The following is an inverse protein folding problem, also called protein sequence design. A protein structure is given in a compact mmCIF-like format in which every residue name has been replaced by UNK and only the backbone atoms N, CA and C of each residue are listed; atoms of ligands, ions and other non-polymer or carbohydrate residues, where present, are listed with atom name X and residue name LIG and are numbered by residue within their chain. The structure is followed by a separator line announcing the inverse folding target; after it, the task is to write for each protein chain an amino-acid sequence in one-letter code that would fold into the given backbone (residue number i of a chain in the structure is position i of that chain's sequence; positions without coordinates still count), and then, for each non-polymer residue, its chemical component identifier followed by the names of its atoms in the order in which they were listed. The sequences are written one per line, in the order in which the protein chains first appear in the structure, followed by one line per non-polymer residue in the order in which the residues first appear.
data_IF_256010588460
#
_entry.id   IF_256010588460
#
_cell.length_a   1.000
_cell.length_b   1.000
_cell.length_c   1.000
_cell.angle_alpha   90.00
_cell.angle_beta   90.00
_cell.angle_gamma   90.00
#
_symmetry.space_group_name_H-M   'P 1'
#
loop_
_entity.id
_entity.type
_entity.pdbx_description
1 polymer ?
#
# COMPACT_ATOMS: atom_id res chain seq x y z
N UNK A 1 6.87 -15.10 -1.39
CA UNK A 1 6.16 -14.65 -0.62
C UNK A 1 6.45 -13.80 0.06
N UNK A 2 5.91 -12.79 0.28
CA UNK A 2 6.20 -11.24 1.49
C UNK A 2 6.01 -11.96 2.61
N UNK A 3 6.60 -11.61 3.68
CA UNK A 3 6.63 -12.00 5.42
C UNK A 3 5.16 -11.31 5.57
N UNK A 4 4.49 -12.53 6.16
CA UNK A 4 3.24 -12.15 7.19
C UNK A 4 3.27 -12.77 8.30
N UNK A 5 2.30 -12.18 9.33
CA UNK A 5 2.15 -12.50 10.54
C UNK A 5 1.02 -14.41 10.09
N UNK A 6 1.52 -15.07 10.99
CA UNK A 6 0.85 -16.21 10.77
C UNK A 6 0.14 -16.53 12.67
N UNK A 7 0.53 -15.90 13.62
CA UNK A 7 0.13 -16.47 14.64
C UNK A 7 0.21 -15.45 15.89
N UNK A 8 -0.33 -15.15 16.97
CA UNK A 8 -0.23 -14.32 17.87
C UNK A 8 -0.17 -14.86 18.84
N UNK A 9 0.37 -14.41 19.94
CA UNK A 9 0.86 -14.72 21.12
C UNK A 9 -0.63 -15.54 22.33
N UNK A 10 -0.35 -16.41 22.99
CA UNK A 10 -1.81 -16.66 23.44
C UNK A 10 -2.65 -17.26 22.79
N UNK A 11 -2.42 -17.69 21.87
CA UNK A 11 -3.60 -17.83 20.70
C UNK A 11 -4.65 -17.02 20.39
N UNK A 12 -4.40 -15.72 20.71
CA UNK A 12 -5.38 -14.81 20.13
C UNK A 12 -5.60 -14.57 18.77
N UNK A 13 -6.91 -13.82 18.54
CA UNK A 13 -7.32 -13.72 16.91
C UNK A 13 -6.68 -13.02 16.96
N UNK A 14 -6.42 -11.61 17.57
CA UNK A 14 -5.79 -10.57 17.18
C UNK A 14 -4.81 -9.96 17.94
N UNK A 15 -3.73 -9.39 17.67
CA UNK A 15 -2.56 -8.69 18.76
C UNK A 15 -2.73 -7.76 18.18
N UNK A 16 -2.36 -6.93 19.79
CA UNK A 16 -2.04 -5.31 20.14
C UNK A 16 -0.82 -5.23 20.68
N UNK A 17 -0.54 -3.94 20.93
CA UNK A 17 0.92 -3.60 21.61
C UNK A 17 0.85 -4.00 22.39
N UNK A 18 2.62 -4.55 23.10
CA UNK A 18 3.03 -5.31 23.79
C UNK A 18 2.99 -6.73 23.66
N UNK A 19 2.14 -7.14 22.66
CA UNK A 19 1.89 -8.93 21.94
C UNK A 19 3.05 -8.94 21.43
N UNK A 20 3.60 -10.42 21.55
CA UNK A 20 3.96 -11.16 20.70
C UNK A 20 3.13 -11.64 19.43
N UNK A 21 3.98 -11.45 17.68
CA UNK A 21 3.42 -12.15 16.99
C UNK A 21 4.66 -12.91 16.06
N UNK A 22 4.04 -13.75 15.21
CA UNK A 22 4.61 -14.84 14.37
C UNK A 22 4.47 -14.67 13.18
N UNK A 23 5.91 -14.27 12.72
CA UNK A 23 5.63 -13.83 11.43
C UNK A 23 6.76 -14.92 10.49
N UNK A 24 6.09 -15.61 9.07
CA UNK A 24 6.73 -16.41 8.31
C UNK A 24 7.55 -15.88 7.27
N UNK A 25 8.70 -16.49 6.87
CA UNK A 25 9.37 -15.49 5.61
C UNK A 25 10.01 -14.58 6.33
N UNK A 26 10.48 -13.63 7.37
CA UNK A 26 10.43 -12.99 7.78
C UNK A 26 12.55 -13.26 7.85
N UNK A 27 13.61 -12.60 7.74
CA UNK A 27 14.86 -12.59 7.52
C UNK A 27 15.08 -11.34 9.02
N UNK A 28 15.07 -11.92 10.09
CA UNK A 28 14.65 -10.93 10.98
C UNK A 28 16.27 -11.04 12.28
N UNK A 29 16.67 -10.23 12.42
CA UNK A 29 17.90 -10.00 13.24
C UNK A 29 17.26 -9.47 14.50
N UNK A 30 17.52 -9.99 15.85
CA UNK A 30 16.91 -9.43 17.27
C UNK A 30 16.99 -8.32 17.36
N UNK A 31 16.35 -7.38 17.32
CA UNK A 31 16.22 -5.26 17.50
C UNK A 31 15.92 -4.99 16.53
N UNK A 32 15.87 -5.45 14.90
CA UNK A 32 15.43 -4.98 14.11
C UNK A 32 13.87 -4.74 13.69
N UNK A 33 13.75 -3.25 13.82
CA UNK A 33 12.64 -2.54 13.39
C UNK A 33 12.05 -2.86 12.24
N UNK A 34 10.70 -2.59 11.91
CA UNK A 34 9.66 -3.49 10.82
C UNK A 34 8.10 -2.74 10.86
N UNK A 35 7.91 -2.25 9.80
CA UNK A 35 6.13 -1.82 9.94
C UNK A 35 5.35 -2.91 9.76
N UNK A 36 4.43 -2.80 10.44
CA UNK A 36 2.89 -3.75 10.16
C UNK A 36 2.01 -3.03 8.75
N UNK A 37 1.27 -3.75 8.00
CA UNK A 37 1.25 -3.33 6.73
C UNK A 37 0.11 -4.25 6.52
N UNK A 38 -1.48 -3.76 5.96
CA UNK A 38 -2.58 -4.23 5.81
C UNK A 38 -2.81 -3.48 4.08
N UNK A 39 -3.44 -4.69 3.08
CA UNK A 39 -3.39 -4.35 1.88
C UNK A 39 -4.95 -4.10 1.82
N UNK A 40 -5.59 -2.56 1.24
CA UNK A 40 -6.52 -2.68 1.53
C UNK A 40 -7.09 -2.09 0.36
N UNK A 41 -6.54 -2.05 -0.51
CA UNK A 41 -7.08 -2.05 -1.99
C UNK A 41 -6.54 -2.48 -3.82
N UNK A 42 -7.08 -2.65 -4.45
CA UNK A 42 -6.17 -3.03 -5.42
C UNK A 42 -6.74 -2.35 -6.64
N UNK A 43 -5.57 -2.00 -7.42
CA UNK A 43 -5.85 -0.61 -8.70
C UNK A 43 -5.67 -1.39 -9.37
N UNK A 44 -6.34 -1.61 -10.88
CA UNK A 44 -6.38 -2.19 -12.00
C UNK A 44 -6.92 -0.86 -12.88
N UNK A 45 -5.87 -1.34 -14.46
CA UNK A 45 -6.03 -0.39 -15.74
C UNK A 45 -6.75 -1.12 -16.57
N UNK A 46 -7.96 -0.19 -17.24
CA UNK A 46 -8.67 -0.97 -18.05
C UNK A 46 -8.16 -0.53 -19.43
N UNK A 47 -7.97 -1.25 -20.40
CA UNK A 47 -8.07 -1.07 -21.69
C UNK A 47 -9.10 -1.23 -22.52
N UNK A 48 -9.26 -0.13 -23.73
CA UNK A 48 -10.31 -0.32 -24.26
C UNK A 48 -10.05 -1.32 -25.60
N UNK A 49 -10.80 -1.58 -26.87
CA UNK A 49 -10.74 -2.50 -27.82
C UNK A 49 -9.36 -2.11 -28.60
N UNK A 50 -9.51 -0.70 -28.15
CA UNK A 50 -8.16 -0.07 -29.44
C UNK A 50 -6.88 0.09 -28.80
N UNK A 51 -6.83 -0.72 -27.36
CA UNK A 51 -5.37 -0.74 -26.55
C UNK A 51 -5.37 0.20 -25.83
N UNK A 52 -6.02 1.51 -25.67
CA UNK A 52 -5.98 2.66 -25.18
C UNK A 52 -6.28 2.78 -23.47
N UNK A 53 -6.13 3.64 -22.23
CA UNK A 53 -6.46 3.56 -21.50
C UNK A 53 -7.95 4.03 -21.23
N UNK A 54 -8.99 2.80 -20.48
CA UNK A 54 -10.17 3.48 -20.75
C UNK A 54 -10.27 4.19 -19.31
N UNK A 55 -10.11 3.70 -18.28
CA UNK A 55 -10.50 3.62 -17.12
C UNK A 55 -9.66 3.05 -15.84
N UNK A 56 -9.35 3.29 -14.83
CA UNK A 56 -8.53 2.74 -13.63
C UNK A 56 -10.32 2.49 -12.71
N UNK A 57 -10.06 1.48 -12.18
CA UNK A 57 -10.43 0.76 -11.44
C UNK A 57 -9.89 0.56 -10.31
N UNK A 58 -10.89 0.47 -8.66
CA UNK A 58 -10.15 0.28 -7.76
C UNK A 58 -10.89 -1.05 -7.20
N UNK A 59 -10.39 -1.88 -6.35
CA UNK A 59 -11.08 -2.89 -5.60
C UNK A 59 -10.63 -2.82 -4.30
N UNK A 60 -11.72 -3.06 -3.20
CA UNK A 60 -11.67 -2.95 -2.03
C UNK A 60 -11.19 -4.39 -1.70
N UNK A 61 -10.51 -4.43 -0.55
CA UNK A 61 -10.01 -5.64 0.04
C UNK A 61 -10.70 -6.08 1.23
N UNK A 62 -11.02 -5.31 1.99
CA UNK A 62 -11.67 -5.68 2.96
C UNK A 62 -12.94 -5.37 3.20
N UNK A 63 -13.70 -6.47 4.15
CA UNK A 63 -15.18 -6.05 4.54
C UNK A 63 -15.72 -5.05 5.29
N UNK A 64 -17.36 -4.42 4.90
CA UNK A 64 -17.72 -3.57 5.01
C UNK A 64 -17.45 -2.91 5.95
N UNK A 65 -17.04 -3.64 7.24
CA UNK A 65 -17.98 -3.02 8.80
C UNK A 65 -16.04 -2.61 9.37
N UNK A 66 -14.98 -2.73 8.69
CA UNK A 66 -13.77 -2.59 9.05
C UNK A 66 -12.75 -1.26 8.39
N UNK A 67 -13.54 -0.40 7.93
CA UNK A 67 -12.97 0.30 6.99
C UNK A 67 -11.66 1.43 7.69
N UNK A 68 -10.69 1.16 7.81
CA UNK A 68 -10.03 2.52 7.98
C UNK A 68 -10.48 3.70 7.16
N UNK A 69 -10.84 5.05 7.75
CA UNK A 69 -10.42 6.55 7.04
C UNK A 69 -9.71 6.31 5.43
N UNK A 70 -9.98 6.80 4.50
CA UNK A 70 -9.68 6.29 3.48
C UNK A 70 -8.86 7.54 3.15
N UNK A 71 -7.77 7.33 3.06
CA UNK A 71 -6.99 8.80 2.97
C UNK A 71 -7.10 9.25 1.35
N UNK A 72 -7.21 8.38 0.67
CA UNK A 72 -7.32 7.90 -0.80
C UNK A 72 -8.75 7.87 -1.20
N UNK A 73 -9.28 8.85 -2.22
CA UNK A 73 -10.64 9.13 -2.84
C UNK A 73 -10.53 8.56 -3.96
N UNK A 74 -11.15 7.79 -4.77
CA UNK A 74 -11.93 7.04 -5.87
C UNK A 74 -12.79 7.19 -6.94
N UNK A 75 -12.91 7.49 -7.89
CA UNK A 75 -13.78 7.54 -9.02
C UNK A 75 -15.17 6.51 -8.42
N UNK A 76 -16.34 6.74 -9.37
CA UNK A 76 -17.58 5.93 -9.33
C UNK A 76 -17.54 4.15 -8.95
N UNK A 77 -17.98 3.67 -8.00
CA UNK A 77 -17.88 2.34 -8.08
C UNK A 77 -18.62 1.49 -8.88
N UNK A 78 -19.03 1.93 -9.92
CA UNK A 78 -19.52 0.54 -10.31
C UNK A 78 -19.39 0.53 -11.72
N UNK A 79 -18.76 -0.45 -11.88
CA UNK A 79 -17.77 -1.05 -12.90
C UNK A 79 -17.93 -2.09 -13.75
N UNK A 80 -18.49 -2.29 -14.85
CA UNK A 80 -19.00 -3.20 -16.08
C UNK A 80 -17.72 -3.69 -16.83
N UNK A 81 -16.65 -4.68 -16.22
CA UNK A 81 -15.43 -5.14 -16.93
C UNK A 81 -15.69 -5.71 -18.28
N UNK A 82 -15.14 -4.32 -19.07
CA UNK A 82 -15.32 -4.68 -20.47
C UNK A 82 -13.95 -4.07 -21.40
N UNK A 83 -13.28 -4.69 -21.38
CA UNK A 83 -11.70 -4.52 -22.11
C UNK A 83 -10.79 -5.45 -21.19
N UNK A 84 -9.50 -5.36 -21.69
CA UNK A 84 -8.08 -5.77 -21.19
C UNK A 84 -8.09 -4.80 -19.59
N UNK A 85 -8.29 -6.06 -18.91
CA UNK A 85 -7.88 -5.85 -17.40
C UNK A 85 -5.99 -6.13 -17.20
N UNK A 86 -5.18 -4.51 -16.86
CA UNK A 86 -3.87 -4.75 -16.49
C UNK A 86 -3.84 -4.64 -15.15
N UNK A 87 -3.81 -5.57 -13.85
CA UNK A 87 -3.54 -5.29 -12.52
C UNK A 87 -2.32 -4.21 -12.61
N UNK A 88 -1.76 -3.00 -11.25
CA UNK A 88 -0.84 -2.06 -11.03
C UNK A 88 -0.79 -2.10 -9.89
N UNK A 89 -1.38 -2.73 -8.98
CA UNK A 89 -0.83 -2.79 -7.28
C UNK A 89 -1.59 -2.75 -6.24
N UNK A 90 -0.96 -2.84 -5.50
CA UNK A 90 -1.64 -2.63 -3.93
C UNK A 90 -1.83 -1.65 -3.50
N UNK A 91 -2.78 -1.44 -2.24
CA UNK A 91 -3.03 -0.12 -1.70
C UNK A 91 -2.61 -0.46 -0.56
N UNK A 92 -1.39 -0.34 0.22
CA UNK A 92 -1.21 -0.81 1.49
C UNK A 92 -1.16 0.12 3.04
N UNK A 93 -1.96 -0.09 3.63
CA UNK A 93 -2.12 0.71 4.67
C UNK A 93 -1.09 0.19 5.98
N UNK A 94 -0.08 1.49 6.05
CA UNK A 94 0.51 1.15 7.19
C UNK A 94 0.19 1.95 8.51
N UNK A 95 0.01 0.71 9.85
CA UNK A 95 -0.68 0.56 11.00
C UNK A 95 0.06 0.40 12.11
N UNK A 96 1.42 -0.27 11.83
CA UNK A 96 1.79 -0.25 13.28
C UNK A 96 3.59 -0.61 13.14
N UNK A 97 4.27 -0.63 13.77
CA UNK A 97 5.29 -0.78 14.14
C UNK A 97 5.66 -2.23 15.10
N UNK A 98 6.44 -3.00 14.63
CA UNK A 98 6.57 -4.44 15.41
C UNK A 98 8.65 -4.26 15.47
N UNK A 99 9.41 -5.20 16.48
CA UNK A 99 10.55 -5.32 16.69
C UNK A 99 10.72 -6.35 16.66
N UNK A 100 12.42 -7.15 16.58
CA UNK A 100 12.10 -8.50 15.94
C UNK A 100 12.60 -8.71 17.54
N UNK A 101 12.41 -9.89 17.95
CA UNK A 101 12.66 -10.35 19.43
C UNK A 101 13.31 -11.72 19.25
N UNK A 102 13.20 -12.87 18.55
CA UNK A 102 13.97 -14.00 17.82
C UNK A 102 13.57 -14.17 16.60
N UNK A 103 14.85 -14.51 15.57
CA UNK A 103 14.92 -14.96 14.72
C UNK A 103 14.40 -16.10 14.23
N UNK A 104 13.94 -16.92 13.24
CA UNK A 104 13.97 -18.55 13.10
C UNK A 104 12.53 -18.48 11.82
N UNK A 105 12.30 -19.02 11.65
CA UNK A 105 10.61 -19.12 10.70
C UNK A 105 9.38 -20.35 11.15
N UNK A 106 8.49 -19.68 12.12
CA UNK A 106 8.45 -18.20 12.17
C UNK A 106 9.38 -17.40 13.17
N UNK A 107 9.59 -15.95 12.62
CA UNK A 107 10.26 -15.42 13.65
C UNK A 107 9.51 -14.58 14.21
N UNK A 108 9.50 -14.57 15.85
CA UNK A 108 8.94 -13.85 16.93
C UNK A 108 9.21 -12.21 16.51
N UNK A 109 8.04 -11.47 16.68
CA UNK A 109 8.54 -9.99 16.67
C UNK A 109 7.47 -9.62 18.20
N UNK A 110 7.62 -8.58 18.58
CA UNK A 110 7.28 -7.36 19.40
C UNK A 110 6.28 -6.53 18.87
N UNK A 111 4.75 -6.26 18.75
CA UNK A 111 4.13 -5.68 18.47
C UNK A 111 4.71 -4.23 18.78
N UNK A 112 5.11 -2.95 19.03
CA UNK A 112 6.02 -1.65 19.62
C UNK A 112 4.66 -0.67 19.63
N UNK A 113 4.40 -0.48 18.35
CA UNK A 113 2.72 0.50 18.54
C UNK A 113 1.83 0.27 17.51
N UNK A 114 0.51 0.51 17.40
CA UNK A 114 0.02 -0.13 16.18
C UNK A 114 -1.68 0.96 16.83
N UNK A 115 -2.12 1.35 15.48
CA UNK A 115 -3.26 1.92 15.03
C UNK A 115 -4.70 0.97 15.39
N UNK A 116 -4.14 -0.43 14.58
CA UNK A 116 -5.41 -1.07 14.30
C UNK A 116 -4.79 -2.46 14.92
N UNK A 117 -5.73 -3.56 15.61
CA UNK A 117 -5.57 -4.93 15.94
C UNK A 117 -4.17 -5.59 14.83
N UNK A 118 -3.33 -6.18 14.99
CA UNK A 118 -3.20 -7.19 14.36
C UNK A 118 -3.38 -8.22 13.88
N UNK A 119 -3.54 -9.04 12.31
CA UNK A 119 -4.36 -9.76 12.32
C UNK A 119 -2.79 -11.10 11.82
N UNK A 120 -3.92 -12.16 11.60
CA UNK A 120 -3.35 -13.37 10.94
C UNK A 120 -3.28 -12.79 9.21
N UNK A 121 -2.43 -13.08 8.69
CA UNK A 121 -2.53 -12.64 6.92
C UNK A 121 -1.86 -11.05 7.29
N UNK A 122 -1.78 -10.14 7.90
CA UNK A 122 -1.00 -8.98 7.76
C UNK A 122 0.62 -9.30 7.46
N UNK A 123 1.06 -8.10 6.70
CA UNK A 123 2.56 -8.17 6.30
C UNK A 123 3.56 -7.40 7.24
N UNK A 124 4.69 -8.07 7.30
CA UNK A 124 5.81 -7.20 8.01
C UNK A 124 6.95 -6.84 6.92
N UNK A 125 7.52 -5.97 6.88
CA UNK A 125 7.90 -4.74 5.53
C UNK A 125 9.20 -4.43 6.68
N UNK A 126 10.13 -4.03 5.97
CA UNK A 126 11.18 -3.05 6.57
C UNK A 126 10.55 -1.71 6.59
N UNK A 127 10.93 -0.63 7.22
CA UNK A 127 10.54 0.48 7.06
C UNK A 127 11.38 1.16 5.94
N UNK A 128 9.95 1.86 5.18
CA UNK A 128 10.94 2.63 4.21
C UNK A 128 10.64 4.02 4.86
N UNK A 129 12.46 4.40 4.20
CA UNK A 129 12.68 5.61 4.66
C UNK A 129 11.94 6.92 3.17
N UNK A 130 11.00 6.62 3.35
CA UNK A 130 10.01 8.12 2.58
C UNK A 130 11.02 9.09 2.96
N UNK A 131 11.86 9.16 3.22
CA UNK A 131 12.02 10.56 3.20
C UNK A 131 11.72 11.73 1.68
N UNK A 132 10.50 12.18 1.89
CA UNK A 132 10.12 13.21 0.56
C UNK A 132 11.36 14.09 0.47
N UNK A 133 11.58 14.20 -0.55
CA UNK A 133 12.80 15.43 -0.72
C UNK A 133 11.98 16.40 -1.01
N UNK A 134 11.61 17.28 -0.22
CA UNK A 134 11.02 18.60 -0.17
C UNK A 134 11.94 19.62 -1.01
N UNK A 135 13.26 19.52 -1.42
CA UNK A 135 14.05 20.00 -2.18
C UNK A 135 14.33 19.47 -3.05
N UNK A 136 13.22 19.67 -4.55
CA UNK A 136 13.65 19.26 -6.21
C UNK A 136 13.69 20.52 -6.59
N UNK A 137 14.54 20.14 -7.83
CA UNK A 137 14.36 21.31 -9.02
C UNK A 137 13.54 21.47 -9.93
N UNK A 138 12.30 22.27 -10.08
CA UNK A 138 11.39 21.79 -11.20
C UNK A 138 12.53 21.64 -12.85
N UNK A 139 11.99 20.59 -13.62
CA UNK A 139 12.04 20.34 -14.67
C UNK A 139 11.18 19.08 -15.61
N UNK A 140 11.42 19.60 -16.63
CA UNK A 140 10.16 19.24 -17.92
C UNK A 140 10.62 17.60 -17.79
N UNK A 141 10.08 16.64 -17.90
CA UNK A 141 9.79 15.48 -17.88
C UNK A 141 10.74 15.27 -19.98
N UNK A 142 11.51 14.56 -19.96
CA UNK A 142 12.60 13.77 -20.77
C UNK A 142 11.43 13.42 -21.86
N UNK A 143 10.10 12.47 -21.00
CA UNK A 143 9.33 12.00 -21.70
C UNK A 143 8.00 11.42 -20.58
N UNK A 144 6.97 11.63 -21.16
CA UNK A 144 5.64 11.29 -20.72
C UNK A 144 5.17 10.12 -20.85
N UNK A 145 4.81 9.30 -20.32
CA UNK A 145 4.44 7.50 -20.31
C UNK A 145 3.26 8.08 -21.13
N UNK A 146 2.69 7.63 -22.23
CA UNK A 146 1.42 7.42 -22.76
C UNK A 146 -0.16 7.25 -21.92
N UNK A 147 0.91 5.94 -21.50
CA UNK A 147 -0.50 5.23 -20.56
C UNK A 147 -0.37 5.62 -19.03
N UNK A 148 -0.08 6.75 -18.14
CA UNK A 148 0.54 7.64 -17.30
C UNK A 148 -1.21 8.10 -16.99
N UNK A 149 -2.03 7.83 -15.60
CA UNK A 149 -3.34 8.33 -15.51
C UNK A 149 -2.56 8.85 -13.78
N UNK A 150 -4.07 9.42 -13.49
CA UNK A 150 -4.04 9.63 -12.35
C UNK A 150 -5.02 8.42 -11.64
N UNK A 151 -4.56 7.54 -10.59
CA UNK A 151 -5.37 6.45 -10.41
C UNK A 151 -6.10 6.83 -8.75
N UNK A 152 -5.96 7.77 -8.04
CA UNK A 152 -6.52 8.18 -6.76
C UNK A 152 -5.53 9.68 -5.98
N UNK A 153 -6.73 9.98 -5.60
CA UNK A 153 -6.00 11.38 -4.71
C UNK A 153 -6.70 11.46 -3.27
N UNK A 154 -6.15 12.65 -2.94
CA UNK A 154 -6.35 12.48 -1.47
C UNK A 154 -7.47 13.83 -1.44
N UNK A 155 -8.12 14.04 -0.28
CA UNK A 155 -9.05 15.19 0.07
C UNK A 155 -10.16 15.70 -1.08
N UNK A 156 -10.63 15.04 -1.88
CA UNK A 156 -11.10 15.72 -2.91
C UNK A 156 -12.26 14.57 -3.46
N UNK A 157 -13.22 14.59 -3.83
CA UNK A 157 -14.20 13.96 -4.51
C UNK A 157 -14.53 13.52 -5.50
N UNK A 158 -14.29 14.63 -6.31
CA UNK A 158 -14.41 14.38 -8.24
C UNK A 158 -13.30 15.30 -8.63
N UNK A 159 -12.86 16.11 -8.27
CA UNK A 159 -11.89 16.83 -8.79
C UNK A 159 -10.70 16.91 -7.96
N UNK A 160 -9.34 17.45 -8.70
CA UNK A 160 -7.96 18.35 -7.84
C UNK A 160 -8.15 19.39 -7.99
N UNK A 161 -7.52 20.00 -6.78
CA UNK A 161 -7.11 21.43 -7.27
C UNK A 161 -5.64 21.69 -6.95
N UNK A 162 -5.11 22.73 -6.78
CA UNK A 162 -4.07 23.40 -7.31
C UNK A 162 -3.37 22.34 -5.37
N UNK A 163 -1.87 22.27 -5.58
CA UNK A 163 -1.36 21.64 -4.44
C UNK A 163 -2.28 20.45 -3.65
N UNK A 164 -2.85 20.09 -4.27
CA UNK A 164 -3.29 18.70 -3.92
C UNK A 164 -2.22 17.18 -4.56
N UNK A 165 -2.16 16.04 -3.49
CA UNK A 165 -1.48 14.87 -4.00
C UNK A 165 -2.23 14.21 -4.80
N UNK A 166 -1.77 13.65 -5.21
CA UNK A 166 -2.25 12.41 -6.46
C UNK A 166 -1.42 11.01 -6.67
N UNK A 167 -2.21 10.04 -6.83
CA UNK A 167 -1.26 9.30 -7.10
C UNK A 167 -1.27 8.96 -8.53
N UNK A 168 -0.10 8.53 -9.33
CA UNK A 168 -0.39 8.02 -10.64
C UNK A 168 0.21 6.87 -11.13
N UNK A 169 -0.01 6.42 -12.05
CA UNK A 169 -0.29 4.32 -12.49
C UNK A 169 0.98 4.55 -13.09
N UNK A 170 2.38 5.13 -12.91
CA UNK A 170 3.69 5.33 -13.59
C UNK A 170 4.55 5.84 -12.58
N UNK A 171 5.60 5.36 -12.12
CA UNK A 171 6.77 5.82 -11.30
C UNK A 171 8.06 5.86 -12.27
N UNK A 172 8.65 5.90 -10.93
CA UNK A 172 10.54 5.69 -11.03
C UNK A 172 11.03 4.55 -11.71
N UNK A 173 10.15 3.73 -12.21
CA UNK A 173 10.48 2.39 -12.93
C UNK A 173 10.10 2.71 -14.55
N UNK A 174 9.13 3.79 -14.69
CA UNK A 174 8.49 4.23 -16.11
C UNK A 174 9.25 5.68 -16.38
N UNK A 175 10.27 5.66 -15.46
CA UNK A 175 11.10 7.16 -15.74
C UNK A 175 10.60 8.14 -15.27
N UNK A 176 9.61 8.21 -14.61
CA UNK A 176 9.56 9.80 -13.51
C UNK A 176 10.01 9.82 -12.55
N UNK A 177 10.66 11.02 -13.00
CA UNK A 177 11.77 11.76 -11.85
C UNK A 177 11.15 12.65 -11.25
N UNK A 178 11.96 13.13 -9.66
CA UNK A 178 11.40 14.06 -9.08
C UNK A 178 11.77 15.16 -9.09
N UNK A 179 11.16 16.01 -9.16
CA UNK A 179 11.25 17.18 -9.79
C UNK A 179 10.10 17.45 -11.29
N UNK A 180 9.56 16.96 -11.74
CA UNK A 180 9.01 16.51 -13.62
C UNK A 180 7.60 17.19 -12.50
#
# INVERSE_FOLDING_TARGET
HAPHVVGIEDHYINGTTGQLVYVRGLDAQPGQRYVLVRPIGRYYLITGKDGRPDQVFRQDMQDRDDRPSMLWHRGPDHFTLRGNVHFLGYEMLQFGEVQATHAGNPASVLVTSTDYEVRSGDFVLPPQNNQFDFQYVPHAPKQVPPTMRVIAFTDALNAVGRLQVVALSSGAADGVENGQ
#
